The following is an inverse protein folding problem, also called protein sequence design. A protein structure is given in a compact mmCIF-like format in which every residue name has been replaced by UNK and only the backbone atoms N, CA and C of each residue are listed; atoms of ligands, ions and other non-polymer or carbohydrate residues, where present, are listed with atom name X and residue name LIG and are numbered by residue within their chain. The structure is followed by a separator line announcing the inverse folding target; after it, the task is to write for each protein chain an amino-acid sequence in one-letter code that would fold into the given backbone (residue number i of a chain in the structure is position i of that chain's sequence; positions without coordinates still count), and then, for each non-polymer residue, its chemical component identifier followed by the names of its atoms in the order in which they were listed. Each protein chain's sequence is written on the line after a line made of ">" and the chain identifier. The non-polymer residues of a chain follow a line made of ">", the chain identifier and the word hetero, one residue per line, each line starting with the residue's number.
data_IF_778877710423
#
_entry.id   IF_778877710423
#
_cell.length_a   1.000
_cell.length_b   1.000
_cell.length_c   1.000
_cell.angle_alpha   90.00
_cell.angle_beta   90.00
_cell.angle_gamma   90.00
#
_symmetry.space_group_name_H-M   'P 1'
#
loop_
_entity.id
_entity.type
_entity.pdbx_description
1 polymer ?
#
# COMPACT_ATOMS: atom_id res chain seq x y z
N UNK A 1 4.50 -15.52 16.19
CA UNK A 1 3.95 -15.97 14.92
C UNK A 1 5.04 -15.53 13.66
N UNK A 2 5.06 -17.02 12.84
CA UNK A 2 6.11 -16.96 12.10
C UNK A 2 5.15 -16.22 10.88
N UNK A 3 5.64 -15.06 10.61
CA UNK A 3 5.28 -14.23 9.33
C UNK A 3 5.99 -15.11 8.19
N UNK A 4 5.50 -15.71 7.20
CA UNK A 4 5.74 -16.35 5.73
C UNK A 4 6.26 -15.39 5.30
N UNK A 5 7.82 -15.14 5.55
CA UNK A 5 8.94 -14.04 4.66
C UNK A 5 8.47 -13.88 3.16
N UNK A 6 7.43 -14.40 2.15
CA UNK A 6 6.97 -14.33 0.77
C UNK A 6 5.60 -13.20 0.82
N UNK A 7 4.72 -13.10 2.31
CA UNK A 7 3.91 -12.19 2.62
C UNK A 7 4.13 -10.97 2.88
N UNK A 8 5.33 -11.03 3.73
CA UNK A 8 5.56 -9.86 3.82
C UNK A 8 6.81 -8.90 2.46
N UNK A 9 7.28 -9.54 1.76
CA UNK A 9 8.04 -9.16 0.42
C UNK A 9 6.58 -8.70 -0.25
N UNK A 10 5.47 -9.49 -0.88
CA UNK A 10 4.61 -9.13 -1.37
C UNK A 10 4.43 -7.64 -1.13
N UNK A 11 3.96 -7.66 0.07
CA UNK A 11 3.42 -6.10 1.14
C UNK A 11 3.94 -5.31 0.32
N UNK A 12 5.49 -5.01 1.10
CA UNK A 12 6.38 -4.66 0.32
C UNK A 12 6.55 -3.73 -0.83
N UNK A 13 6.06 -4.78 -2.23
CA UNK A 13 6.42 -4.62 -3.48
C UNK A 13 5.24 -3.80 -3.65
N UNK A 14 3.43 -4.26 -3.08
CA UNK A 14 2.73 -3.23 -3.32
C UNK A 14 2.44 -2.02 -2.88
N UNK A 15 3.06 -2.18 -1.32
CA UNK A 15 3.46 -0.57 -0.68
C UNK A 15 4.33 0.22 -1.86
N UNK A 16 5.32 0.22 -2.05
CA UNK A 16 6.09 0.55 -3.36
C UNK A 16 5.35 1.14 -4.51
N UNK A 17 4.72 0.01 -5.22
CA UNK A 17 4.19 0.26 -6.28
C UNK A 17 3.04 1.28 -6.08
N UNK A 18 2.45 1.50 -4.77
CA UNK A 18 1.14 2.76 -4.70
C UNK A 18 1.54 3.61 -4.18
N UNK A 19 3.47 3.78 -3.55
CA UNK A 19 3.75 4.56 -2.92
C UNK A 19 4.29 5.69 -4.39
N UNK A 20 4.90 5.27 -4.94
CA UNK A 20 5.14 5.40 -6.63
C UNK A 20 4.33 6.41 -7.20
N UNK A 21 2.68 5.60 -7.33
CA UNK A 21 1.89 6.13 -8.14
C UNK A 21 0.98 7.55 -7.43
N UNK A 22 0.92 7.13 -5.82
CA UNK A 22 0.75 8.29 -5.50
C UNK A 22 1.35 9.52 -5.68
N UNK A 23 2.18 9.17 -4.79
CA UNK A 23 3.63 10.56 -4.62
C UNK A 23 5.02 10.77 -6.19
N UNK A 24 4.78 9.48 -6.68
CA UNK A 24 5.72 9.87 -8.31
C UNK A 24 7.41 9.99 -7.76
N UNK A 25 7.94 11.23 -8.35
CA UNK A 25 9.88 11.03 -8.52
C UNK A 25 9.82 12.38 -6.98
N UNK A 26 8.44 12.88 -6.65
CA UNK A 26 8.32 13.84 -5.48
C UNK A 26 8.68 13.47 -4.07
N UNK A 27 8.70 12.32 -3.83
CA UNK A 27 8.95 11.62 -2.91
C UNK A 27 9.74 10.65 -2.85
N UNK A 28 10.83 10.46 -3.17
CA UNK A 28 11.49 9.31 -3.55
C UNK A 28 11.98 8.67 -1.69
N UNK A 29 11.85 7.52 -1.85
CA UNK A 29 12.27 6.89 -0.33
C UNK A 29 11.26 6.70 0.58
N UNK A 30 10.03 6.64 0.33
CA UNK A 30 9.11 6.50 1.22
C UNK A 30 8.86 5.96 2.17
N UNK A 31 9.54 4.58 1.15
CA UNK A 31 9.54 3.45 1.72
C UNK A 31 11.10 2.74 1.80
N UNK A 32 11.73 3.70 2.73
CA UNK A 32 13.21 3.72 3.37
C UNK A 32 13.44 2.45 3.55
N UNK A 33 14.06 1.78 3.13
CA UNK A 33 14.55 0.08 4.27
C UNK A 33 14.78 0.25 5.68
N UNK A 34 15.24 1.70 5.81
CA UNK A 34 15.93 1.86 7.33
C UNK A 34 14.61 2.00 7.96
N UNK A 35 14.89 1.13 9.22
CA UNK A 35 13.52 1.22 10.32
C UNK A 35 13.25 2.42 11.01
N UNK A 36 14.69 3.51 11.05
CA UNK A 36 14.12 4.52 11.97
C UNK A 36 13.80 5.65 11.24
N UNK A 37 13.26 5.65 9.76
CA UNK A 37 13.30 6.64 9.05
C UNK A 37 11.85 6.34 9.22
N UNK A 38 10.78 8.18 9.55
CA UNK A 38 10.02 8.23 9.33
C UNK A 38 8.78 8.40 8.32
N UNK A 39 7.34 8.21 8.16
CA UNK A 39 7.02 8.83 6.97
C UNK A 39 6.55 10.02 6.98
N UNK A 40 7.76 10.98 6.49
CA UNK A 40 7.64 13.02 6.43
C UNK A 40 6.17 12.94 5.08
N UNK A 41 5.05 12.63 6.17
CA UNK A 41 3.69 13.26 4.95
C UNK A 41 3.17 14.27 5.86
N UNK A 42 2.53 15.43 4.69
CA UNK A 42 1.43 16.25 5.70
C UNK A 42 0.35 15.72 5.57
N UNK A 43 -0.13 16.40 6.78
CA UNK A 43 -1.71 15.05 7.16
C UNK A 43 -2.50 14.87 6.00
N UNK A 44 -2.68 16.03 5.22
CA UNK A 44 -3.81 15.46 3.77
C UNK A 44 -3.05 14.12 2.82
N UNK A 45 -1.38 14.26 3.08
CA UNK A 45 -0.99 13.50 2.39
C UNK A 45 -1.05 11.95 3.04
N UNK A 46 -1.33 11.90 4.33
CA UNK A 46 -1.34 11.07 5.24
C UNK A 46 -2.66 10.16 5.32
N UNK A 47 -3.81 11.18 4.80
CA UNK A 47 -5.18 10.53 5.01
C UNK A 47 -5.45 10.04 3.65
N UNK A 48 -4.39 10.67 2.78
CA UNK A 48 -4.65 9.73 1.02
C UNK A 48 -4.05 8.69 0.98
N UNK A 49 -2.94 8.26 1.44
CA UNK A 49 -1.94 7.61 2.30
C UNK A 49 -2.72 6.21 2.55
N UNK A 50 -3.84 5.78 3.84
CA UNK A 50 -4.25 5.37 4.30
C UNK A 50 -5.52 4.54 3.78
N UNK A 51 -6.32 6.15 3.01
CA UNK A 51 -7.20 5.57 2.29
C UNK A 51 -6.53 4.52 0.66
N UNK A 52 -5.84 5.07 0.65
CA UNK A 52 -5.20 4.09 -0.78
C UNK A 52 -4.87 2.67 -0.24
N UNK A 53 -4.85 2.76 0.58
CA UNK A 53 -3.68 1.60 1.18
C UNK A 53 -5.09 0.32 1.72
N UNK A 54 -6.18 1.05 2.31
CA UNK A 54 -7.29 0.49 2.79
C UNK A 54 -7.68 -0.30 1.33
N UNK A 55 -8.19 0.57 0.73
CA UNK A 55 -8.62 0.20 -0.60
C UNK A 55 -7.68 -0.94 -0.98
N UNK A 56 -6.13 -1.07 -1.12
CA UNK A 56 -5.36 -1.87 -1.87
C UNK A 56 -5.35 -3.23 -1.44
N UNK A 57 -5.27 -3.14 0.18
CA UNK A 57 -5.18 -4.47 1.08
C UNK A 57 -6.31 -4.72 1.39
N UNK A 58 -7.88 -4.31 1.18
CA UNK A 58 -8.81 -4.77 1.28
C UNK A 58 -9.21 -4.30 3.04
N UNK A 59 -8.86 -3.49 3.88
CA UNK A 59 -8.48 -3.29 5.25
C UNK A 59 -8.73 -1.83 5.53
N UNK A 60 -9.20 -1.86 7.10
CA UNK A 60 -9.56 -0.71 7.39
C UNK A 60 -9.09 -0.32 8.75
N UNK A 61 -8.11 0.75 9.01
CA UNK A 61 -7.35 1.43 9.86
C UNK A 61 -8.46 2.14 10.83
N UNK A 62 -8.24 2.10 11.69
CA UNK A 62 -9.24 3.72 12.59
C UNK A 62 -8.51 4.66 13.21
N UNK A 63 -8.96 5.34 13.55
CA UNK A 63 -7.76 6.57 13.35
C UNK A 63 -6.61 6.77 14.65
N UNK A 64 -6.69 6.23 15.93
CA UNK A 64 -5.83 5.59 16.97
C UNK A 64 -4.48 4.62 15.58
N UNK A 65 -5.08 3.86 14.98
CA UNK A 65 -3.86 3.21 14.44
C UNK A 65 -3.11 3.98 13.47
N UNK A 66 -4.15 4.95 12.67
CA UNK A 66 -3.76 5.51 11.55
C UNK A 66 -1.96 6.46 11.95
N UNK A 67 -3.00 6.83 13.46
CA UNK A 67 -1.50 7.81 14.43
C UNK A 67 -0.48 6.94 14.80
N UNK A 68 -0.69 5.93 15.25
CA UNK A 68 0.42 4.85 15.70
C UNK A 68 1.29 4.48 14.77
N UNK A 69 1.09 4.36 13.28
CA UNK A 69 2.10 4.59 12.26
C UNK A 69 3.10 5.22 12.07
N UNK A 70 4.02 5.05 12.47
CA UNK A 70 5.58 6.53 12.23
C UNK A 70 6.82 5.99 11.09
N UNK A 71 6.82 4.59 11.01
CA UNK A 71 7.57 4.05 10.36
C UNK A 71 6.96 3.54 8.57
N UNK A 72 8.09 3.05 7.99
CA UNK A 72 7.46 2.45 6.74
C UNK A 72 6.97 0.90 7.69
N UNK A 73 7.95 0.58 8.55
CA UNK A 73 7.84 -0.97 8.63
C UNK A 73 6.61 -1.17 9.77
N UNK A 74 6.52 0.10 10.41
CA UNK A 74 4.64 0.24 11.43
C UNK A 74 3.62 -0.21 10.71
N UNK A 75 4.02 0.64 9.17
CA UNK A 75 2.96 0.45 8.07
C UNK A 75 2.44 -0.82 7.52
N UNK A 76 3.96 -1.58 6.64
CA UNK A 76 3.27 -3.05 6.94
C UNK A 76 3.23 -4.11 7.88
N UNK A 77 3.64 -3.98 9.05
CA UNK A 77 3.10 -4.63 10.18
C UNK A 77 1.71 -4.27 10.13
N UNK A 78 1.12 -2.85 10.75
CA UNK A 78 0.02 -3.01 10.60
C UNK A 78 -1.09 -3.55 9.86
N UNK A 79 -0.63 -3.32 8.15
CA UNK A 79 -1.37 -3.79 7.28
C UNK A 79 -1.61 -5.38 7.39
N UNK A 80 -0.23 -5.91 7.88
CA UNK A 80 0.23 -7.35 7.47
C UNK A 80 -1.20 -8.12 8.75
N UNK A 81 -0.99 -7.39 10.60
CA UNK A 81 -2.37 -7.68 11.09
C UNK A 81 -3.72 -7.44 10.67
N UNK A 82 -3.59 -6.37 10.32
CA UNK A 82 -5.41 -6.44 9.85
C UNK A 82 -5.37 -7.17 8.71
N UNK A 83 -5.04 -7.94 7.60
CA UNK A 83 -5.31 -8.95 6.61
C UNK A 83 -4.92 -10.31 7.46
N UNK A 84 -4.54 -10.58 8.56
CA UNK A 84 -4.50 -11.55 9.27
C UNK A 84 -5.62 -11.65 9.92
N UNK A 85 -6.39 -10.35 10.59
CA UNK A 85 -7.56 -10.32 11.20
C UNK A 85 -8.47 -10.97 10.49
N UNK A 86 -8.69 -10.22 8.77
CA UNK A 86 -9.68 -10.56 7.98
C UNK A 86 -9.58 -11.56 7.51
N UNK A 87 -8.75 -13.17 8.08
CA UNK A 87 -8.87 -14.06 7.37
C UNK A 87 -8.11 -14.31 6.09
N UNK A 88 -7.70 -13.54 5.97
CA UNK A 88 -6.23 -13.60 4.64
C UNK A 88 -5.48 -14.50 4.89
N UNK A 89 -5.68 -16.06 5.27
CA UNK A 89 -5.11 -16.90 5.15
C UNK A 89 -4.40 -17.54 3.87
N UNK A 90 -4.91 -17.26 2.46
CA UNK A 90 -4.87 -17.73 0.94
C UNK A 90 -4.47 -16.34 0.71
N UNK A 91 -3.28 -15.88 0.78
CA UNK A 91 -2.89 -14.43 -0.27
C UNK A 91 -2.60 -15.26 -1.68
N UNK A 92 -3.31 -15.80 -2.38
CA UNK A 92 -3.74 -16.41 -3.61
C UNK A 92 -4.69 -15.21 -4.51
N UNK A 93 -4.93 -14.09 -4.70
CA UNK A 93 -4.55 -13.76 -5.95
C UNK A 93 -4.31 -12.02 -6.45
N UNK A 94 -3.09 -11.40 -6.47
CA UNK A 94 -3.51 -9.97 -6.64
C UNK A 94 -2.21 -9.62 -7.68
N UNK A 95 -1.16 -10.39 -7.31
CA UNK A 95 0.44 -10.02 -8.37
C UNK A 95 -0.42 -10.95 -9.85
N UNK A 96 -1.31 -11.13 -10.25
CA UNK A 96 -1.53 -12.10 -11.34
C UNK A 96 -2.89 -11.65 -11.64
N UNK A 97 -3.95 -11.04 -11.12
CA UNK A 97 -5.30 -10.41 -11.74
C UNK A 97 -4.78 -9.67 -12.40
N UNK A 98 -4.32 -9.41 -13.45
CA UNK A 98 -4.93 -8.57 -14.90
C UNK A 98 -5.85 -8.15 -14.87
N UNK A 99 -6.52 -7.77 -13.81
CA UNK A 99 -8.03 -7.19 -14.31
C UNK A 99 -8.59 -6.34 -13.31
N UNK A 100 -8.40 -5.17 -14.12
CA UNK A 100 -9.66 -3.40 -13.59
C UNK A 100 -8.81 -2.76 -13.47
N UNK A 101 -7.68 -2.32 -13.92
CA UNK A 101 -7.67 -1.10 -14.10
C UNK A 101 -7.84 -1.11 -15.78
N UNK A 102 -8.98 -0.62 -16.17
CA UNK A 102 -9.72 0.55 -17.18
C UNK A 102 -9.11 1.56 -16.46
N UNK A 103 -8.00 1.74 -17.06
CA UNK A 103 -7.30 2.89 -17.56
C UNK A 103 -8.61 3.50 -18.82
N UNK A 104 -9.51 4.26 -17.75
CA UNK A 104 -9.98 5.07 -18.71
C UNK A 104 -9.03 6.39 -19.14
N UNK A 105 -8.19 5.74 -21.02
CA UNK A 105 -7.83 6.19 -21.90
C UNK A 105 -9.20 7.05 -22.65
N UNK A 106 -9.25 7.93 -21.78
CA UNK A 106 -10.60 9.00 -22.61
C UNK A 106 -9.55 9.00 -23.83
N UNK A 107 -10.62 9.42 -25.14
CA UNK A 107 -10.01 9.68 -26.55
C UNK A 107 -8.77 9.56 -26.62
N UNK A 108 -8.31 8.94 -27.27
CA UNK A 108 -7.39 9.54 -28.75
C UNK A 108 -8.08 8.82 -29.74
N UNK A 109 -8.81 9.45 -30.85
CA UNK A 109 -9.60 9.34 -31.84
C UNK A 109 -8.73 8.41 -32.96
N UNK A 110 -9.84 7.66 -33.41
CA UNK A 110 -9.75 7.13 -35.09
C UNK A 110 -8.65 6.85 -35.96
N UNK A 111 -8.63 5.44 -36.17
CA UNK A 111 -8.43 5.08 -37.78
C UNK A 111 -7.91 6.71 -38.26
N UNK A 112 -6.82 6.30 -39.19
CA UNK A 112 -6.64 6.39 -40.79
C UNK A 112 -5.64 5.19 -40.87
#
# INVERSE_FOLDING_TARGET
>A
MIIPIFTFIRIYLQLNLLLKMEFGAYKPGLLNPDPEKKLDLLPHERDRLFNRIEDCFNISFSFPEEQAIKTPYDLINAIMEKRMENGSEFINHFLFSGRNTLLNTSDHSHFM
#
